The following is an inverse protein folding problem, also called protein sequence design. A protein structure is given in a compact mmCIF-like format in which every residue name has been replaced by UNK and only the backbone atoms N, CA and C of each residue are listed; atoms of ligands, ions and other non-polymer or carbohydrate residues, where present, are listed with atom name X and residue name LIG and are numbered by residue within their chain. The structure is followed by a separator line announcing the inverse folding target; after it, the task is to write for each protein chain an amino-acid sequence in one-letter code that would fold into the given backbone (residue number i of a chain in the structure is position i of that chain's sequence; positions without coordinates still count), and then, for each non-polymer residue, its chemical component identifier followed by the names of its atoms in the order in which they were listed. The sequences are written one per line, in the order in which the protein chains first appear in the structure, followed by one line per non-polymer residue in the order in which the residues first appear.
data_IF_570200925824
#
_entry.id   IF_570200925824
#
_cell.length_a   1.000
_cell.length_b   1.000
_cell.length_c   1.000
_cell.angle_alpha   90.00
_cell.angle_beta   90.00
_cell.angle_gamma   90.00
#
_symmetry.space_group_name_H-M   'P 1'
#
loop_
_entity.id
_entity.type
_entity.pdbx_description
1 polymer ?
#
# COMPACT_ATOMS: atom_id res chain seq x y z
N UNK A 1 25.08 5.53 18.19
CA UNK A 1 24.41 4.56 17.80
C UNK A 1 23.26 4.71 17.24
N UNK A 2 22.90 4.36 16.11
CA UNK A 2 21.65 4.61 15.56
C UNK A 2 20.89 3.28 16.05
N UNK A 3 19.46 3.18 15.35
CA UNK A 3 18.34 2.60 15.89
C UNK A 3 17.89 1.78 14.80
N UNK A 4 18.75 0.35 15.11
CA UNK A 4 18.82 -0.77 14.27
C UNK A 4 17.12 -1.55 13.55
N UNK A 5 16.59 -0.28 12.90
CA UNK A 5 15.60 -0.37 12.15
C UNK A 5 15.47 -1.66 10.87
N UNK A 6 14.99 -2.89 11.00
CA UNK A 6 15.50 -3.77 10.18
C UNK A 6 14.75 -3.58 8.86
N UNK A 7 13.66 -3.05 8.65
CA UNK A 7 12.68 -2.47 7.98
C UNK A 7 12.77 -1.37 7.77
N UNK A 8 14.12 -0.43 7.01
CA UNK A 8 13.64 1.37 6.56
C UNK A 8 12.51 1.42 5.41
N UNK A 9 11.49 2.17 5.64
CA UNK A 9 10.64 2.64 4.94
C UNK A 9 11.71 3.10 3.76
N UNK A 10 12.70 3.07 3.02
CA UNK A 10 13.24 3.73 1.82
C UNK A 10 13.02 4.45 1.15
N UNK A 11 11.71 3.77 0.09
CA UNK A 11 11.56 3.95 -0.98
C UNK A 11 10.09 4.79 -0.41
N UNK A 12 10.03 5.62 -1.62
CA UNK A 12 8.71 6.44 -1.78
C UNK A 12 8.07 6.46 -3.09
N UNK A 13 6.92 5.20 -3.11
CA UNK A 13 6.31 5.56 -4.37
C UNK A 13 5.08 6.36 -4.52
N UNK A 14 5.72 7.36 -5.61
CA UNK A 14 4.40 8.27 -6.13
C UNK A 14 3.65 7.55 -7.44
N UNK A 15 2.34 7.17 -7.60
CA UNK A 15 1.73 6.73 -8.52
C UNK A 15 0.61 7.82 -8.90
N UNK A 16 0.52 7.90 -10.69
CA UNK A 16 -0.39 8.64 -10.87
C UNK A 16 -1.97 7.74 -10.95
N UNK A 17 -3.38 7.79 -10.46
CA UNK A 17 -4.12 7.32 -10.42
C UNK A 17 -4.91 8.30 -10.55
N UNK A 18 -6.35 7.32 -12.31
CA UNK A 18 -7.49 8.14 -12.39
C UNK A 18 -8.18 8.41 -11.11
N UNK A 19 -8.91 9.18 -10.70
CA UNK A 19 -10.21 9.94 -10.38
C UNK A 19 -10.73 8.38 -8.93
N UNK A 20 -11.22 7.75 -10.42
CA UNK A 20 -11.68 6.22 -10.06
C UNK A 20 -11.07 5.76 -8.81
N UNK A 21 -9.79 5.35 -9.42
CA UNK A 21 -8.64 4.73 -8.41
C UNK A 21 -8.62 5.28 -7.17
N UNK A 22 -8.38 6.98 -7.15
CA UNK A 22 -8.58 7.19 -5.79
C UNK A 22 -9.52 7.28 -5.36
N UNK A 23 -10.77 7.53 -5.55
CA UNK A 23 -11.99 7.56 -4.67
C UNK A 23 -11.72 5.72 -4.16
N UNK A 24 -11.61 5.12 -4.69
CA UNK A 24 -11.62 3.28 -4.83
C UNK A 24 -11.10 3.65 -3.51
N UNK A 25 -9.55 3.85 -3.52
CA UNK A 25 -8.65 4.19 -2.38
C UNK A 25 -8.76 4.88 -1.32
N UNK A 26 -9.72 5.63 -1.25
CA UNK A 26 -10.07 6.65 -0.24
C UNK A 26 -10.73 6.01 0.35
N UNK A 27 -12.13 5.07 -0.13
CA UNK A 27 -13.08 4.60 0.41
C UNK A 27 -12.60 3.47 1.16
N UNK A 28 -11.42 3.00 0.65
CA UNK A 28 -10.67 1.28 1.21
C UNK A 28 -10.16 2.14 2.17
N UNK A 29 -9.52 3.12 2.53
CA UNK A 29 -8.62 3.62 3.26
C UNK A 29 -10.06 4.30 4.66
N UNK A 30 -11.25 4.30 4.23
CA UNK A 30 -12.17 5.29 5.25
C UNK A 30 -12.53 3.51 6.28
N UNK A 31 -13.01 2.96 5.16
CA UNK A 31 -13.34 1.46 5.70
C UNK A 31 -12.64 0.71 6.42
N UNK A 32 -11.40 0.75 6.25
CA UNK A 32 -10.39 0.26 7.01
C UNK A 32 -9.82 0.73 8.06
N UNK A 33 -9.78 1.93 8.61
CA UNK A 33 -9.47 2.72 9.07
C UNK A 33 -7.87 2.65 9.03
N UNK A 34 -7.21 2.63 8.15
CA UNK A 34 -5.80 2.63 7.71
C UNK A 34 -5.45 3.46 6.70
N UNK A 35 -3.99 4.17 6.98
CA UNK A 35 -3.81 5.60 6.20
C UNK A 35 -3.79 4.67 4.34
N UNK A 36 -4.17 5.47 3.07
CA UNK A 36 -3.82 5.13 1.88
C UNK A 36 -2.29 4.92 2.05
N UNK A 37 -1.13 4.91 2.19
CA UNK A 37 -0.19 3.83 1.72
C UNK A 37 0.18 2.68 2.53
N UNK A 38 -0.85 2.31 3.46
CA UNK A 38 -1.19 0.61 4.33
C UNK A 38 -2.25 0.17 3.18
N UNK A 39 -3.21 0.73 2.72
CA UNK A 39 -3.84 0.05 1.21
C UNK A 39 -3.48 -0.14 0.60
N UNK A 40 -2.60 0.70 -0.17
CA UNK A 40 -1.46 0.28 -1.56
C UNK A 40 -1.12 -0.96 -0.93
N UNK A 41 -0.04 -1.25 0.11
CA UNK A 41 0.71 -1.74 0.76
C UNK A 41 0.11 -3.59 0.74
N UNK A 42 -1.53 -3.04 1.30
CA UNK A 42 -2.06 -4.60 1.33
C UNK A 42 -2.40 -5.12 -0.11
N UNK A 43 -2.85 -4.46 -1.11
CA UNK A 43 -2.97 -4.26 -2.02
C UNK A 43 -1.77 -4.88 -2.88
N UNK A 44 -0.46 -4.53 -2.94
CA UNK A 44 0.95 -5.33 -3.31
C UNK A 44 0.74 -6.70 -2.71
N UNK A 45 0.88 -6.80 -1.61
CA UNK A 45 0.66 -8.12 -0.97
C UNK A 45 -0.16 -8.73 -1.49
N UNK A 46 -1.71 -8.57 -1.98
CA UNK A 46 -2.27 -9.24 -2.29
C UNK A 46 -1.94 -9.60 -3.51
N UNK A 47 -2.14 -9.01 -4.59
CA UNK A 47 -1.65 -9.37 -6.20
C UNK A 47 -0.98 -9.97 -5.96
N UNK A 48 0.94 -10.02 -5.19
CA UNK A 48 1.91 -10.65 -5.17
C UNK A 48 1.61 -11.92 -4.71
N UNK A 49 0.66 -12.03 -3.71
CA UNK A 49 0.39 -13.58 -3.40
C UNK A 49 -0.49 -14.29 -4.31
N UNK A 50 -1.68 -13.43 -4.97
CA UNK A 50 -2.58 -14.27 -6.33
C UNK A 50 -1.53 -14.59 -7.67
N UNK A 51 -0.23 -13.64 -7.48
CA UNK A 51 0.53 -14.07 -8.77
C UNK A 51 1.76 -15.58 -8.42
N UNK A 52 1.99 -15.64 -7.18
CA UNK A 52 2.71 -16.70 -6.72
C UNK A 52 1.67 -17.98 -6.60
N UNK A 53 0.44 -18.31 -6.72
CA UNK A 53 -1.00 -19.08 -6.70
C UNK A 53 -0.75 -20.07 -8.21
N UNK A 54 -0.14 -19.35 -8.90
CA UNK A 54 0.04 -20.26 -10.24
C UNK A 54 0.78 -21.26 -10.14
#
# INVERSE_FOLDING_TARGET
MGRPTDNPKNNSVKFLADDETFEKLKECSEKLEVSRAEVIRKGIHKVYDDLDKK
#
